data_IF_403346676392
#
_entry.id   IF_403346676392
#
_cell.length_a   1.000
_cell.length_b   1.000
_cell.length_c   1.000
_cell.angle_alpha   90.00
_cell.angle_beta   90.00
_cell.angle_gamma   90.00
#
_symmetry.space_group_name_H-M   'P 1'
#
loop_
_entity.id
_entity.type
_entity.pdbx_description
1 polymer ?
#
# COMPACT_ATOMS: atom_id res chain seq x y z
N UNK A 1 17.66 -8.48 -6.54
CA UNK A 1 16.65 -9.42 -6.98
C UNK A 1 15.24 -8.14 -7.13
N UNK A 2 15.05 -7.46 -5.86
CA UNK A 2 13.97 -6.38 -6.63
C UNK A 2 13.73 -5.14 -7.64
N UNK A 3 15.58 -4.37 -7.51
CA UNK A 3 15.77 -3.32 -8.37
C UNK A 3 16.48 -3.93 -9.92
N UNK A 4 16.21 -5.53 -9.95
CA UNK A 4 16.37 -5.99 -11.43
C UNK A 4 15.09 -6.48 -11.98
N UNK A 5 14.01 -6.70 -11.34
CA UNK A 5 12.93 -6.73 -11.47
C UNK A 5 11.69 -5.99 -11.42
N UNK A 6 10.54 -5.93 -10.72
CA UNK A 6 9.35 -5.24 -10.59
C UNK A 6 9.82 -3.87 -9.92
N UNK A 7 10.46 -3.92 -9.56
CA UNK A 7 11.14 -2.35 -8.84
C UNK A 7 11.92 -1.96 -9.64
N UNK A 8 12.86 -2.19 -10.87
CA UNK A 8 13.81 -1.87 -11.50
C UNK A 8 13.48 -0.23 -11.99
N UNK A 9 12.48 0.22 -11.78
CA UNK A 9 12.40 2.03 -11.71
C UNK A 9 13.16 2.54 -10.65
N UNK A 10 12.70 1.77 -10.00
CA UNK A 10 13.29 3.23 -8.46
C UNK A 10 15.16 2.45 -8.79
N UNK A 11 15.26 1.64 -9.33
CA UNK A 11 16.76 1.53 -9.12
C UNK A 11 17.06 2.67 -10.37
N UNK A 12 16.68 2.78 -11.37
CA UNK A 12 17.03 3.81 -12.40
C UNK A 12 17.06 5.15 -12.05
N UNK A 13 16.12 5.67 -11.65
CA UNK A 13 15.82 6.85 -10.81
C UNK A 13 16.53 6.86 -9.72
N UNK A 14 16.98 6.11 -8.85
CA UNK A 14 18.15 6.39 -8.15
C UNK A 14 19.97 6.55 -8.83
N UNK A 15 20.37 6.10 -9.92
CA UNK A 15 21.15 6.13 -10.60
C UNK A 15 21.32 7.77 -11.41
N UNK A 16 19.90 7.88 -11.17
CA UNK A 16 19.84 9.42 -12.44
C UNK A 16 20.22 10.33 -11.52
N UNK A 17 19.38 10.16 -9.99
CA UNK A 17 19.94 10.98 -8.63
C UNK A 17 21.24 11.71 -8.20
N UNK A 18 21.85 9.93 -8.40
CA UNK A 18 23.19 10.16 -8.42
C UNK A 18 24.09 10.50 -8.98
N UNK A 19 23.56 11.47 -10.47
CA UNK A 19 24.44 11.43 -11.59
C UNK A 19 24.11 12.90 -11.39
N UNK A 20 23.57 13.61 -10.45
CA UNK A 20 23.51 14.73 -10.02
C UNK A 20 24.36 15.41 -9.35
N UNK A 21 25.46 14.51 -8.39
CA UNK A 21 26.08 14.33 -7.81
C UNK A 21 25.35 14.39 -6.14
N UNK A 22 26.49 14.18 -5.30
CA UNK A 22 26.57 13.90 -3.92
C UNK A 22 25.56 14.89 -3.23
N UNK A 23 25.15 16.29 -3.21
CA UNK A 23 24.04 16.98 -2.81
C UNK A 23 23.16 16.64 -2.02
N UNK A 24 22.01 15.88 -2.87
CA UNK A 24 21.06 15.50 -1.66
C UNK A 24 21.31 14.37 -0.68
N UNK A 25 22.48 13.57 -1.32
CA UNK A 25 22.67 12.76 -0.03
C UNK A 25 22.93 13.21 0.98
N UNK A 26 23.95 14.21 1.32
CA UNK A 26 24.82 14.91 2.02
C UNK A 26 23.23 15.90 3.07
N UNK A 27 22.15 16.03 2.26
CA UNK A 27 21.44 17.04 2.99
C UNK A 27 20.57 15.95 3.55
N UNK A 28 20.12 15.30 3.42
CA UNK A 28 19.47 13.74 3.46
C UNK A 28 20.06 13.48 4.96
N UNK A 29 21.55 12.98 4.82
CA UNK A 29 22.30 12.98 6.25
C UNK A 29 22.33 13.52 7.49
N UNK A 30 22.68 15.20 6.62
CA UNK A 30 22.36 16.19 7.74
C UNK A 30 20.96 15.80 8.47
N UNK A 31 20.23 15.81 7.61
CA UNK A 31 18.37 15.82 8.27
C UNK A 31 18.20 14.62 9.04
N UNK A 32 18.93 13.51 9.05
CA UNK A 32 18.77 12.73 10.05
C UNK A 32 19.72 12.84 11.33
N UNK A 33 20.48 13.73 11.27
CA UNK A 33 20.63 14.35 12.32
C UNK A 33 20.16 15.61 13.26
N UNK A 34 19.09 15.68 12.62
CA UNK A 34 18.07 16.98 13.42
C UNK A 34 17.04 16.52 14.05
N UNK A 35 16.46 17.37 15.12
CA UNK A 35 15.23 16.79 15.59
C UNK A 35 14.22 17.00 14.44
N UNK A 36 13.18 16.49 14.00
CA UNK A 36 11.78 16.53 13.49
C UNK A 36 10.84 18.09 13.89
N UNK A 37 11.40 18.44 15.19
CA UNK A 37 10.46 19.61 15.04
C UNK A 37 9.32 19.30 16.04
N UNK A 38 9.07 17.70 16.05
CA UNK A 38 8.11 16.88 17.26
C UNK A 38 8.13 16.62 17.88
N UNK A 39 8.01 15.78 18.54
CA UNK A 39 7.94 14.80 19.22
C UNK A 39 6.78 13.21 18.83
N UNK A 40 7.17 12.21 18.47
CA UNK A 40 6.50 11.13 17.64
C UNK A 40 4.91 11.00 18.59
N UNK A 41 4.97 11.40 20.25
CA UNK A 41 3.63 11.57 21.15
C UNK A 41 3.01 12.32 20.88
N UNK A 42 3.46 12.97 19.56
CA UNK A 42 2.39 14.20 19.09
C UNK A 42 1.71 14.04 17.74
N UNK A 43 2.08 12.69 17.58
CA UNK A 43 1.57 12.54 16.38
C UNK A 43 0.10 11.78 16.69
N UNK A 44 -1.27 11.97 16.47
CA UNK A 44 -2.36 12.00 16.35
C UNK A 44 -3.10 11.18 15.91
N UNK A 45 -2.63 11.10 14.43
CA UNK A 45 -3.25 10.62 12.84
C UNK A 45 -3.01 8.84 13.14
N UNK A 46 -3.54 7.89 12.79
CA UNK A 46 -3.10 6.24 12.98
C UNK A 46 -1.81 6.82 11.74
N UNK A 47 -0.82 5.40 12.18
CA UNK A 47 0.40 5.24 11.23
C UNK A 47 0.75 3.80 11.13
N UNK A 48 0.85 3.70 10.03
CA UNK A 48 1.14 2.27 9.90
C UNK A 48 3.02 2.13 9.47
N UNK A 49 3.45 1.19 10.06
CA UNK A 49 5.24 1.37 9.82
C UNK A 49 5.34 -0.13 9.14
N UNK A 50 5.88 -0.17 7.93
CA UNK A 50 6.50 -1.52 7.66
C UNK A 50 7.85 -1.62 7.21
N UNK A 51 8.22 -2.74 7.66
CA UNK A 51 9.55 -3.27 7.78
C UNK A 51 9.97 -4.24 7.53
N UNK A 52 11.25 -4.46 6.47
CA UNK A 52 11.64 -5.54 6.45
C UNK A 52 12.72 -6.35 7.27
N UNK A 53 12.26 -7.88 7.78
CA UNK A 53 13.25 -8.19 8.79
C UNK A 53 14.47 -8.37 8.20
N UNK A 54 14.97 -8.92 6.93
CA UNK A 54 15.71 -8.51 6.33
C UNK A 54 16.84 -7.67 5.58
N UNK A 55 16.13 -6.42 5.89
CA UNK A 55 16.53 -5.26 5.12
C UNK A 55 18.06 -4.83 6.00
N UNK A 56 18.84 -4.68 5.20
CA UNK A 56 20.76 -4.77 5.59
C UNK A 56 21.17 -3.04 5.23
N UNK A 57 19.47 -2.26 5.36
CA UNK A 57 20.22 -0.67 4.90
C UNK A 57 20.01 -0.32 6.35
N UNK A 58 18.39 -0.52 6.19
CA UNK A 58 17.73 0.47 7.93
C UNK A 58 17.53 -1.04 8.80
N UNK A 59 18.17 -1.06 9.81
CA UNK A 59 17.80 -2.03 11.32
C UNK A 59 16.31 -2.15 11.64
N UNK A 60 15.79 -2.97 11.85
CA UNK A 60 14.37 -3.27 12.36
C UNK A 60 14.11 -2.24 14.13
N UNK A 61 14.90 -2.82 14.41
CA UNK A 61 15.20 -1.94 15.68
C UNK A 61 14.88 -0.18 15.49
N UNK A 62 14.76 0.36 14.60
CA UNK A 62 14.44 1.54 14.28
C UNK A 62 13.28 1.40 13.92
N UNK A 63 12.40 0.62 13.25
CA UNK A 63 10.48 0.27 13.59
C UNK A 63 10.29 0.15 14.77
N UNK A 64 10.68 -0.45 15.50
CA UNK A 64 10.65 -1.00 17.05
C UNK A 64 10.54 0.46 17.91
N UNK A 65 11.41 1.09 18.13
CA UNK A 65 11.59 2.41 18.00
C UNK A 65 10.18 3.37 18.11
N UNK A 66 10.10 3.49 16.33
CA UNK A 66 8.90 4.18 16.36
C UNK A 66 7.88 3.61 16.83
N UNK A 67 7.50 2.76 16.77
CA UNK A 67 5.74 2.19 17.42
C UNK A 67 6.03 2.31 18.55
N UNK A 68 6.74 2.16 18.74
CA UNK A 68 7.09 2.44 20.40
C UNK A 68 6.52 3.74 21.15
N UNK A 69 6.91 4.64 20.09
CA UNK A 69 6.83 6.09 20.72
C UNK A 69 5.74 6.62 19.68
N UNK A 70 5.29 6.00 19.07
CA UNK A 70 3.51 6.49 18.68
C UNK A 70 2.58 6.27 18.61
N UNK A 71 1.66 7.07 19.63
CA UNK A 71 0.46 6.64 20.47
C UNK A 71 -0.59 5.57 19.49
N UNK A 72 -1.20 5.74 18.18
CA UNK A 72 -1.79 5.27 17.24
C UNK A 72 -0.92 4.37 15.91
N UNK A 73 -0.08 3.46 16.60
CA UNK A 73 1.04 2.74 15.03
C UNK A 73 0.52 1.28 15.23
N UNK A 74 0.63 1.27 14.06
CA UNK A 74 0.97 -0.49 13.79
C UNK A 74 2.16 -0.60 13.49
N UNK A 75 2.61 -1.85 13.66
CA UNK A 75 3.72 -2.31 12.68
C UNK A 75 3.95 -4.16 12.08
N UNK A 76 3.82 -3.78 10.00
CA UNK A 76 3.92 -4.88 9.85
C UNK A 76 4.95 -4.94 9.38
N UNK A 77 5.96 -6.32 10.20
CA UNK A 77 6.48 -6.70 9.79
C UNK A 77 7.23 -7.43 8.86
N UNK A 78 7.30 -7.32 7.67
CA UNK A 78 7.81 -8.43 6.05
C UNK A 78 9.01 -9.03 6.95
N UNK A 79 8.50 -10.69 7.00
CA UNK A 79 9.56 -11.56 7.69
C UNK A 79 10.26 -11.77 6.28
N UNK A 80 10.52 -11.97 5.36
CA UNK A 80 11.06 -12.09 4.29
C UNK A 80 11.60 -11.27 3.25
N UNK A 81 11.35 -10.13 3.54
CA UNK A 81 11.39 -8.48 2.48
C UNK A 81 12.75 -7.89 3.46
N UNK A 82 13.20 -7.62 2.20
CA UNK A 82 14.62 -6.46 2.26
C UNK A 82 14.55 -5.58 2.20
N UNK A 83 15.36 -4.09 2.37
CA UNK A 83 15.26 -2.76 1.88
C UNK A 83 14.17 -2.48 1.42
N UNK A 84 14.29 -2.95 -0.19
CA UNK A 84 13.51 -2.55 -1.35
C UNK A 84 11.90 -3.67 -1.52
N UNK A 85 12.37 -4.82 -1.01
CA UNK A 85 11.29 -5.91 -1.28
C UNK A 85 9.93 -5.62 -0.61
N UNK A 86 10.25 -4.76 0.56
CA UNK A 86 9.29 -4.04 1.15
C UNK A 86 7.83 -3.18 0.36
N UNK A 87 8.06 -2.23 -0.95
CA UNK A 87 7.66 -1.98 -1.67
C UNK A 87 6.32 -2.98 -2.50
N UNK A 88 6.30 -4.14 -2.19
CA UNK A 88 5.48 -5.24 -2.74
C UNK A 88 4.31 -5.39 -1.98
N UNK A 89 4.78 -4.55 -0.65
CA UNK A 89 3.41 -4.43 -0.24
C UNK A 89 2.50 -3.06 -0.27
N UNK A 90 2.66 -2.19 -0.98
CA UNK A 90 1.97 -1.19 -1.38
C UNK A 90 0.65 -0.88 -1.75
N UNK A 91 0.04 -1.69 -2.14
CA UNK A 91 -1.05 -2.10 -2.63
C UNK A 91 -2.19 -2.39 -1.39
N UNK A 92 -1.86 -3.42 -0.87
CA UNK A 92 -2.33 -3.14 0.63
C UNK A 92 -1.75 -2.33 2.08
N UNK A 93 -0.99 -1.54 1.70
CA UNK A 93 -0.96 -0.57 2.03
C UNK A 93 -1.75 0.88 1.85
N UNK A 94 -2.63 1.05 0.52
CA UNK A 94 -2.88 2.03 -0.52
C UNK A 94 -4.57 1.62 0.48
N UNK A 95 -4.95 0.17 0.21
CA UNK A 95 -5.95 -0.19 0.85
C UNK A 95 -6.29 0.06 2.03
N UNK A 96 -5.42 -0.15 3.27
CA UNK A 96 -5.38 0.23 4.41
C UNK A 96 -5.58 1.81 4.51
N UNK A 97 -4.64 2.45 3.78
CA UNK A 97 -5.05 4.04 3.85
C UNK A 97 -6.51 4.31 3.35
N UNK A 98 -7.02 3.97 1.97
CA UNK A 98 -8.16 3.94 2.06
C UNK A 98 -9.24 3.82 3.05
N UNK A 99 -9.48 2.68 3.56
CA UNK A 99 -10.24 2.60 4.57
C UNK A 99 -10.54 3.16 6.02
N UNK A 100 -9.29 4.16 6.05
CA UNK A 100 -9.30 5.13 6.91
C UNK A 100 -9.12 6.80 6.91
N UNK A 101 -9.33 6.92 5.76
CA UNK A 101 -9.77 8.29 4.96
C UNK A 101 -11.30 8.26 4.78
N UNK A 102 -11.57 7.39 4.40
CA UNK A 102 -13.30 7.37 3.50
C UNK A 102 -12.73 7.37 2.24
N UNK A 103 -13.74 7.10 1.28
CA UNK A 103 -13.70 7.78 0.43
C UNK A 103 -13.33 9.27 -0.08
N UNK A 104 -12.72 10.22 -0.58
CA UNK A 104 -12.41 11.34 -1.28
C UNK A 104 -13.59 12.35 -0.85
N UNK A 105 -14.27 13.55 -0.72
CA UNK A 105 -15.30 14.11 -0.53
C UNK A 105 -15.83 14.26 -1.82
N UNK A 106 -16.37 13.60 -2.34
CA UNK A 106 -17.44 13.45 -3.83
C UNK A 106 -16.91 12.14 -4.35
N UNK A 107 -16.30 11.47 -3.54
CA UNK A 107 -16.67 10.02 -4.32
C UNK A 107 -17.25 9.10 -3.93
N UNK A 108 -18.52 9.55 -3.09
CA UNK A 108 -19.86 8.76 -2.88
C UNK A 108 -20.00 8.12 -4.34
N UNK A 109 -20.53 6.96 -4.69
CA UNK A 109 -20.87 5.90 -5.66
C UNK A 109 -21.94 6.84 -6.29
N UNK A 110 -21.72 6.77 -7.52
CA UNK A 110 -22.79 7.60 -8.53
C UNK A 110 -23.65 6.54 -8.47
N UNK A 111 -25.24 6.46 -8.23
CA UNK A 111 -26.05 5.49 -8.49
C UNK A 111 -25.86 4.44 -10.32
N UNK A 112 -25.06 5.55 -10.99
CA UNK A 112 -24.48 4.65 -12.40
C UNK A 112 -23.15 3.31 -11.91
N UNK A 113 -22.53 3.24 -10.54
CA UNK A 113 -21.80 2.04 -10.42
C UNK A 113 -22.65 0.87 -9.57
N UNK A 114 -24.26 1.13 -9.66
CA UNK A 114 -24.63 -0.13 -9.33
C UNK A 114 -24.97 -0.82 -10.59
N UNK A 115 -24.51 -2.40 -10.46
CA UNK A 115 -24.96 -3.39 -11.19
C UNK A 115 -26.36 -3.27 -12.19
N UNK A 116 -26.52 -2.87 -13.31
CA UNK A 116 -28.07 -2.97 -13.90
C UNK A 116 -28.71 -4.48 -13.35
N UNK A 117 -29.84 -4.06 -13.46
CA UNK A 117 -30.82 -5.35 -12.78
C UNK A 117 -31.37 -5.67 -14.28
N UNK A 118 -30.94 -5.51 -15.27
CA UNK A 118 -31.49 -5.83 -16.86
C UNK A 118 -30.28 -7.03 -16.96
N UNK A 119 -29.52 -7.37 -16.45
CA UNK A 119 -28.32 -8.32 -16.63
C UNK A 119 -29.13 -9.65 -16.19
N UNK A 120 -29.88 -10.05 -15.20
CA UNK A 120 -30.60 -11.17 -14.59
C UNK A 120 -31.85 -11.57 -15.25
N UNK A 121 -32.06 -11.19 -16.87
CA UNK A 121 -33.33 -11.56 -17.01
C UNK A 121 -32.89 -12.44 -18.14
N UNK A 122 -31.68 -13.34 -18.89
CA UNK A 122 -31.18 -14.28 -19.70
C UNK A 122 -30.91 -15.45 -19.59
N UNK A 123 -32.15 -16.14 -18.22
CA UNK A 123 -32.52 -17.80 -18.14
C UNK A 123 -33.78 -17.80 -17.86
N UNK A 124 -34.80 -17.70 -18.85
CA UNK A 124 -35.80 -18.32 -18.84
C UNK A 124 -36.34 -18.10 -20.33
N UNK A 125 -35.81 -18.81 -21.19
CA UNK A 125 -36.67 -19.66 -22.46
C UNK A 125 -36.14 -20.57 -23.01
N UNK A 126 -36.07 -21.96 -22.53
CA UNK A 126 -35.88 -23.34 -22.99
C UNK A 126 -37.62 -23.41 -22.92
N UNK A 127 -39.00 -23.10 -23.53
CA UNK A 127 -40.07 -23.99 -23.36
C UNK A 127 -40.15 -24.92 -24.31
N UNK A 128 -40.51 -26.37 -24.11
CA UNK A 128 -41.08 -27.04 -24.61
C UNK A 128 -41.21 -27.69 -26.35
N UNK A 129 -41.04 -28.58 -25.95
CA UNK A 129 -41.29 -29.87 -26.80
C UNK A 129 -41.48 -31.31 -26.45
N UNK A 130 -42.50 -31.47 -25.53
CA UNK A 130 -43.35 -32.59 -26.13
C UNK A 130 -44.62 -33.21 -25.19
N UNK A 131 -45.88 -32.76 -25.25
CA UNK A 131 -46.99 -33.55 -24.71
C UNK A 131 -47.54 -34.60 -25.21
N UNK A 132 -47.44 -35.77 -24.74
CA UNK A 132 -48.34 -36.78 -25.34
C UNK A 132 -49.30 -38.21 -23.97
N UNK A 133 -49.95 -37.76 -23.44
CA UNK A 133 -51.04 -38.63 -23.27
C UNK A 133 -50.78 -39.99 -21.79
N UNK A 134 -51.70 -39.89 -21.03
CA UNK A 134 -52.94 -40.09 -20.11
C UNK A 134 -52.56 -42.21 -20.28
N UNK A 135 -52.16 -43.06 -18.62
CA UNK A 135 -51.98 -44.28 -19.04
C UNK A 135 -51.79 -44.35 -17.47
#
# INVERSE_FOLDING_TARGET
AALRGEWGAVGRDAGRAESAGPGGLVDDDVALTRAWGFDLADVRVPVLLVQGELDRVIPRAHAVRLVAGLPDARLWMRLDDGHVAVLEVVPEVLDWLVERTGPPPGSAASPADAPDASDASDASDASDADDAAVG
#
